data_IF_104948351480
#
_entry.id   IF_104948351480
#
_cell.length_a   1.000
_cell.length_b   1.000
_cell.length_c   1.000
_cell.angle_alpha   90.00
_cell.angle_beta   90.00
_cell.angle_gamma   90.00
#
_symmetry.space_group_name_H-M   'P 1'
#
loop_
_entity.id
_entity.type
_entity.pdbx_description
1 polymer ?
#
# COMPACT_ATOMS: atom_id res chain seq x y z
N UNK A 1 -13.59 32.24 -18.94
CA UNK A 1 -14.18 31.82 -18.25
C UNK A 1 -13.26 30.02 -17.44
N UNK A 2 -13.26 30.53 -16.20
CA UNK A 2 -12.38 29.66 -15.47
C UNK A 2 -13.22 28.63 -14.96
N UNK A 3 -12.46 27.53 -15.40
CA UNK A 3 -13.44 25.87 -15.11
C UNK A 3 -13.31 26.15 -13.57
N UNK A 4 -13.69 26.05 -13.04
CA UNK A 4 -14.42 25.88 -11.49
C UNK A 4 -13.90 24.16 -11.21
N UNK A 5 -12.55 24.02 -11.06
CA UNK A 5 -11.84 22.63 -10.80
C UNK A 5 -13.13 21.82 -9.70
N UNK A 6 -13.28 20.97 -9.90
CA UNK A 6 -14.43 19.76 -9.23
C UNK A 6 -14.00 19.88 -7.91
N UNK A 7 -14.40 19.64 -6.81
CA UNK A 7 -14.03 19.21 -5.19
C UNK A 7 -13.85 18.11 -5.73
N UNK A 8 -12.30 17.89 -4.46
CA UNK A 8 -12.16 16.40 -3.78
C UNK A 8 -13.08 15.64 -3.34
N UNK A 9 -13.20 14.41 -3.55
CA UNK A 9 -13.95 13.32 -3.41
C UNK A 9 -13.60 12.08 -2.88
N UNK A 10 -12.20 11.75 -3.25
CA UNK A 10 -11.53 10.74 -2.90
C UNK A 10 -9.97 11.61 -2.34
N UNK A 11 -9.89 10.84 -1.00
CA UNK A 11 -8.02 11.46 -0.43
C UNK A 11 -7.59 10.03 -0.60
N UNK A 12 -6.45 9.84 -1.05
CA UNK A 12 -5.18 8.55 -0.85
C UNK A 12 -4.56 9.63 0.32
N UNK A 13 -4.44 8.67 1.84
CA UNK A 13 -3.73 8.78 2.85
C UNK A 13 -1.86 8.89 2.70
N UNK A 14 -1.95 9.52 1.39
CA UNK A 14 -0.24 9.44 1.49
C UNK A 14 0.59 10.76 0.87
N UNK A 15 2.14 10.79 0.96
CA UNK A 15 2.44 11.06 -0.20
C UNK A 15 3.49 11.00 -0.86
N UNK A 16 3.12 9.54 -1.46
CA UNK A 16 3.58 9.02 -2.60
C UNK A 16 3.00 9.12 -3.86
N UNK A 17 3.46 10.22 -4.89
CA UNK A 17 2.50 10.24 -5.85
C UNK A 17 2.35 8.96 -6.63
N UNK A 18 3.52 7.58 -6.53
CA UNK A 18 3.03 6.66 -7.32
C UNK A 18 1.76 5.70 -7.13
N UNK A 19 1.62 5.64 -5.66
CA UNK A 19 0.18 5.02 -4.87
C UNK A 19 -0.52 5.91 -5.60
N UNK A 20 -0.72 7.29 -5.69
CA UNK A 20 -1.44 7.85 -6.19
C UNK A 20 -1.86 7.74 -7.44
N UNK A 21 -0.94 7.75 -8.19
CA UNK A 21 -1.14 7.15 -9.78
C UNK A 21 -1.49 5.89 -10.10
N UNK A 22 -1.36 5.18 -9.34
CA UNK A 22 -1.86 3.63 -8.73
C UNK A 22 -3.38 3.42 -8.70
N UNK A 23 -3.77 4.37 -7.71
CA UNK A 23 -5.05 4.43 -7.08
C UNK A 23 -6.04 4.91 -8.66
N UNK A 24 -5.63 6.06 -9.08
CA UNK A 24 -6.26 6.46 -10.53
C UNK A 24 -6.55 5.96 -11.36
N UNK A 25 -5.22 5.18 -11.80
CA UNK A 25 -5.65 4.29 -12.89
C UNK A 25 -6.59 2.95 -12.70
N UNK A 26 -6.65 2.37 -11.64
CA UNK A 26 -7.64 1.59 -10.73
C UNK A 26 -8.73 1.92 -10.97
N UNK A 27 -9.19 3.19 -10.51
CA UNK A 27 -10.59 3.79 -10.30
C UNK A 27 -11.27 4.40 -11.62
N UNK A 28 -10.13 4.87 -12.97
CA UNK A 28 -10.50 5.38 -14.41
C UNK A 28 -11.61 4.33 -14.29
N UNK A 29 -12.69 5.13 -14.83
CA UNK A 29 -14.09 4.48 -15.66
C UNK A 29 -14.78 3.67 -14.76
N UNK A 30 -13.99 3.55 -13.25
CA UNK A 30 -15.28 2.73 -12.86
C UNK A 30 -16.08 3.68 -12.10
N UNK A 31 -16.29 4.66 -11.92
CA UNK A 31 -17.37 5.15 -10.92
C UNK A 31 -17.91 6.35 -11.99
N UNK A 32 -19.13 6.18 -12.26
CA UNK A 32 -19.68 7.45 -13.44
C UNK A 32 -19.84 8.49 -12.80
N UNK A 33 -19.17 9.48 -13.85
CA UNK A 33 -18.91 11.43 -13.25
C UNK A 33 -17.83 11.43 -12.05
N UNK A 34 -17.18 10.82 -11.61
CA UNK A 34 -15.49 10.53 -10.93
C UNK A 34 -14.75 11.26 -12.25
N UNK A 35 -13.98 12.50 -12.05
CA UNK A 35 -12.84 12.34 -12.98
C UNK A 35 -11.72 12.38 -11.97
N UNK A 36 -11.16 11.54 -12.16
CA UNK A 36 -10.11 10.64 -10.96
C UNK A 36 -8.90 11.96 -11.24
N UNK A 37 -8.40 12.52 -12.07
CA UNK A 37 -7.67 12.99 -12.07
C UNK A 37 -7.40 14.39 -11.04
N UNK A 38 -8.83 14.79 -10.71
CA UNK A 38 -9.32 16.44 -10.39
C UNK A 38 -9.59 15.76 -8.93
N UNK A 39 -10.50 14.96 -8.90
CA UNK A 39 -11.15 14.23 -7.62
C UNK A 39 -10.86 13.41 -6.66
N UNK A 40 -9.71 12.73 -6.98
CA UNK A 40 -8.94 11.91 -6.41
C UNK A 40 -7.54 12.41 -6.08
N UNK A 41 -7.12 12.63 -4.47
CA UNK A 41 -5.67 13.77 -4.31
C UNK A 41 -5.49 13.00 -3.20
N UNK A 42 -4.43 13.42 -2.93
CA UNK A 42 -3.34 13.03 -2.12
C UNK A 42 -3.87 13.93 -0.45
N UNK A 43 -3.12 13.37 0.60
CA UNK A 43 -3.19 14.12 1.55
C UNK A 43 -2.47 15.37 1.93
N UNK A 44 -1.48 15.42 1.05
CA UNK A 44 -1.27 17.01 1.04
C UNK A 44 -1.64 18.17 0.02
N UNK A 45 -2.72 17.50 -0.57
CA UNK A 45 -3.18 18.25 -1.61
C UNK A 45 -4.42 19.27 -1.08
N UNK A 46 -5.19 18.20 0.53
CA UNK A 46 -5.94 18.41 0.98
C UNK A 46 -5.51 19.16 2.57
N UNK A 47 -4.20 19.62 2.83
CA UNK A 47 -3.67 19.45 4.18
C UNK A 47 -3.97 18.59 5.04
N UNK A 48 -4.15 17.54 5.10
CA UNK A 48 -4.48 16.50 5.53
C UNK A 48 -3.48 16.32 6.87
N UNK A 49 -3.45 16.21 7.94
CA UNK A 49 -2.40 16.05 8.55
C UNK A 49 -1.44 14.66 8.62
N UNK A 50 0.05 14.76 9.09
CA UNK A 50 0.44 13.71 9.46
C UNK A 50 -0.20 12.57 10.80
N UNK A 51 -0.01 11.35 10.48
CA UNK A 51 -0.41 10.72 11.38
C UNK A 51 0.65 9.81 11.80
N UNK A 52 1.03 9.08 13.24
CA UNK A 52 1.73 8.27 13.63
C UNK A 52 0.90 7.30 13.40
N UNK A 53 1.55 6.11 13.09
CA UNK A 53 1.78 4.05 12.82
C UNK A 53 2.00 3.66 13.99
N UNK A 54 0.93 3.81 15.29
CA UNK A 54 0.99 3.51 16.22
C UNK A 54 0.26 1.66 16.05
N UNK A 55 -0.16 1.94 15.11
CA UNK A 55 -1.22 0.34 15.36
C UNK A 55 0.12 -1.32 16.00
N UNK A 56 -0.35 -2.15 15.90
CA UNK A 56 0.68 -3.30 15.41
C UNK A 56 0.51 -4.39 14.59
N UNK A 57 -0.22 -3.92 13.23
CA UNK A 57 -0.71 -4.78 12.36
C UNK A 57 -0.66 -3.55 11.17
N UNK A 58 -0.60 -4.09 10.03
CA UNK A 58 -0.98 -3.47 8.64
C UNK A 58 -2.51 -2.81 8.58
N UNK A 59 -2.95 -3.54 9.00
CA UNK A 59 -4.59 -3.04 9.32
C UNK A 59 -4.67 -1.94 10.14
N UNK A 60 -4.17 -2.20 11.26
CA UNK A 60 -4.22 -0.82 12.71
C UNK A 60 -4.10 0.13 11.83
N UNK A 61 -3.15 0.02 11.03
CA UNK A 61 -1.68 1.25 10.46
C UNK A 61 -2.65 1.87 9.39
N UNK A 62 -3.05 1.09 8.34
CA UNK A 62 -4.18 1.82 7.22
C UNK A 62 -5.57 2.50 7.72
N UNK A 63 -6.34 1.37 8.76
CA UNK A 63 -7.09 2.36 9.66
C UNK A 63 -6.68 3.69 9.92
N UNK A 64 -5.84 3.75 10.84
CA UNK A 64 -5.54 5.07 11.57
C UNK A 64 -5.27 6.46 10.57
N UNK A 65 -4.44 5.92 9.92
CA UNK A 65 -4.22 6.82 8.43
C UNK A 65 -5.39 6.96 8.04
N UNK A 66 -6.50 6.32 7.29
CA UNK A 66 -7.99 6.46 6.68
C UNK A 66 -8.87 7.42 7.45
N UNK A 67 -8.96 7.21 9.03
CA UNK A 67 -9.62 7.96 9.90
C UNK A 67 -9.72 9.37 9.79
N UNK A 68 -7.94 9.66 10.26
CA UNK A 68 -7.52 10.91 10.66
C UNK A 68 -8.21 11.61 9.48
N UNK A 69 -7.22 11.04 8.34
CA UNK A 69 -7.86 11.92 7.16
C UNK A 69 -9.07 12.24 6.60
N UNK A 70 -10.08 11.19 7.02
CA UNK A 70 -11.46 11.14 6.45
C UNK A 70 -12.21 11.85 7.51
N UNK A 71 -11.68 12.19 8.98
CA UNK A 71 -12.13 13.08 10.20
C UNK A 71 -11.45 14.50 9.80
N UNK A 72 -10.26 14.42 9.44
CA UNK A 72 -9.67 16.47 9.33
C UNK A 72 -10.56 16.53 7.90
N UNK A 73 -10.88 15.86 6.56
CA UNK A 73 -11.18 16.63 5.52
C UNK A 73 -12.93 16.55 5.69
N UNK A 74 -13.21 15.52 6.07
CA UNK A 74 -14.84 15.39 5.56
C UNK A 74 -15.00 14.55 4.37
N UNK A 75 -13.86 14.45 3.67
CA UNK A 75 -14.04 13.22 2.45
C UNK A 75 -13.90 12.03 2.66
N UNK A 76 -14.21 11.30 2.19
CA UNK A 76 -14.20 9.17 2.28
C UNK A 76 -12.26 9.48 1.73
N UNK A 77 -11.30 8.77 2.63
CA UNK A 77 -10.44 8.40 2.72
C UNK A 77 -9.87 6.77 2.50
N UNK A 78 -9.10 6.49 1.50
CA UNK A 78 -7.90 5.57 1.63
C UNK A 78 -6.84 5.04 2.30
N UNK A 79 -6.39 4.61 2.86
CA UNK A 79 -4.84 4.39 3.26
C UNK A 79 -4.29 3.29 2.94
N UNK A 80 -2.94 3.26 2.60
CA UNK A 80 -2.57 1.76 2.95
C UNK A 80 -1.64 1.35 4.06
N UNK A 81 -1.12 0.00 4.53
CA UNK A 81 -0.09 -0.22 5.01
C UNK A 81 0.64 -1.26 4.62
N UNK A 82 1.97 -1.74 4.65
CA UNK A 82 2.55 -2.77 3.92
C UNK A 82 4.05 -3.20 3.85
N UNK A 83 4.14 -4.32 3.97
CA UNK A 83 5.57 -4.46 4.33
C UNK A 83 6.01 -6.23 4.00
N UNK A 84 7.31 -6.19 4.62
CA UNK A 84 7.70 -7.59 3.96
C UNK A 84 7.35 -8.84 4.93
N UNK A 85 6.76 -9.66 5.09
CA UNK A 85 6.63 -11.30 6.12
C UNK A 85 7.50 -12.08 5.87
N UNK A 86 7.80 -13.06 6.27
CA UNK A 86 9.30 -13.86 6.44
C UNK A 86 8.51 -15.01 7.48
N UNK A 87 8.32 -16.44 6.76
CA UNK A 87 7.65 -17.00 7.05
C UNK A 87 9.03 -17.76 8.71
N UNK A 88 9.98 -18.30 8.42
CA UNK A 88 11.00 -18.48 9.20
C UNK A 88 10.93 -17.59 10.35
N UNK A 89 10.39 -16.10 10.24
CA UNK A 89 10.78 -15.17 10.81
C UNK A 89 9.64 -14.76 11.85
N UNK A 90 8.70 -15.92 11.77
CA UNK A 90 6.74 -15.55 12.37
C UNK A 90 6.25 -14.72 11.78
N UNK A 91 6.68 -13.77 10.18
CA UNK A 91 6.10 -12.57 9.87
C UNK A 91 7.04 -11.25 9.68
N UNK A 92 7.81 -11.45 10.85
CA UNK A 92 8.96 -10.17 10.64
C UNK A 92 9.41 -10.03 9.71
N UNK A 93 9.85 -9.32 9.07
CA UNK A 93 10.09 -7.51 9.39
C UNK A 93 8.03 -7.03 9.87
N UNK A 94 7.16 -7.47 8.85
CA UNK A 94 6.38 -6.98 8.87
C UNK A 94 5.83 -5.43 9.21
N UNK A 95 4.82 -4.99 10.23
CA UNK A 95 5.41 -3.32 10.13
C UNK A 95 6.26 -2.89 10.45
N UNK A 96 7.55 -3.14 10.96
CA UNK A 96 8.86 -2.65 11.15
C UNK A 96 9.44 -2.52 9.59
N UNK A 97 8.88 -2.83 8.59
CA UNK A 97 9.81 -3.47 6.96
C UNK A 97 10.61 -2.00 7.09
N UNK A 98 9.93 -0.66 6.83
CA UNK A 98 10.65 0.35 6.55
C UNK A 98 11.61 0.91 7.31
N UNK A 99 12.13 0.37 8.79
CA UNK A 99 12.46 0.58 9.80
C UNK A 99 13.74 -0.71 10.13
N UNK A 100 13.47 -1.90 9.40
CA UNK A 100 14.41 -2.85 10.01
C UNK A 100 15.89 -3.02 10.59
N UNK A 101 16.45 -1.98 9.86
CA UNK A 101 17.69 -1.86 10.32
C UNK A 101 17.49 -0.92 11.57
N UNK A 102 16.65 -0.32 11.69
CA UNK A 102 16.53 1.23 13.67
C UNK A 102 16.08 2.42 12.56
N UNK A 103 16.64 2.55 10.86
CA UNK A 103 16.31 4.03 10.64
C UNK A 103 15.36 3.64 9.34
N UNK A 104 14.37 4.44 9.25
CA UNK A 104 13.57 4.62 8.93
C UNK A 104 13.72 4.87 7.47
N UNK A 105 13.33 4.25 5.75
CA UNK A 105 13.67 4.25 4.67
C UNK A 105 14.95 4.30 4.23
N UNK A 106 16.11 3.44 5.01
CA UNK A 106 17.00 2.59 4.60
C UNK A 106 16.90 1.57 4.04
N UNK A 107 16.30 1.83 3.15
CA UNK A 107 16.39 0.37 2.04
C UNK A 107 17.52 -0.64 1.95
N UNK A 108 18.16 0.14 1.93
CA UNK A 108 19.90 -0.98 1.66
C UNK A 108 20.19 -1.88 3.04
N UNK A 109 20.29 -1.04 4.19
CA UNK A 109 20.42 -0.68 4.89
C UNK A 109 19.22 -2.37 5.64
N UNK A 110 18.08 -2.08 5.35
CA UNK A 110 16.97 -2.92 6.26
C UNK A 110 17.25 -4.11 5.24
N UNK A 111 17.44 -4.40 3.79
CA UNK A 111 17.34 -5.37 2.86
C UNK A 111 19.05 -6.42 3.57
N UNK A 112 19.70 -5.58 3.91
CA UNK A 112 21.32 -6.27 4.19
C UNK A 112 21.17 -7.19 5.77
N UNK A 113 20.40 -6.62 6.53
CA UNK A 113 19.99 -7.04 7.35
C UNK A 113 19.28 -8.36 7.62
N UNK A 114 18.20 -8.07 6.87
CA UNK A 114 17.60 -9.20 6.57
C UNK A 114 18.20 -10.48 5.93
N UNK A 115 19.20 -10.00 4.88
CA UNK A 115 19.90 -11.24 3.97
C UNK A 115 20.82 -12.24 5.28
N UNK A 116 21.48 -11.04 6.19
CA UNK A 116 22.53 -11.54 7.16
C UNK A 116 21.52 -12.40 8.18
N UNK A 117 20.64 -12.26 8.46
CA UNK A 117 19.75 -12.84 9.56
C UNK A 117 19.71 -14.36 9.15
N UNK A 118 18.83 -14.67 7.69
CA UNK A 118 19.09 -15.53 6.99
C UNK A 118 20.21 -16.15 5.99
N UNK A 119 21.32 -16.07 6.39
CA UNK A 119 22.22 -16.68 5.96
C UNK A 119 22.31 -17.97 6.09
N UNK A 120 22.17 -18.61 6.97
CA UNK A 120 22.20 -19.57 7.42
C UNK A 120 20.66 -20.86 7.21
N UNK A 121 19.58 -20.27 6.88
CA UNK A 121 18.35 -20.74 6.31
C UNK A 121 18.51 -21.61 5.01
N UNK A 122 17.83 -22.33 5.14
CA UNK A 122 18.13 -23.14 3.86
C UNK A 122 16.86 -22.87 2.73
N UNK A 123 17.19 -22.95 1.21
CA UNK A 123 16.09 -22.43 0.24
C UNK A 123 14.89 -22.72 0.39
N UNK A 124 14.67 -24.02 0.92
CA UNK A 124 13.30 -24.35 1.48
C UNK A 124 12.02 -23.34 2.70
N UNK A 125 12.75 -22.89 3.03
CA UNK A 125 12.46 -21.95 4.68
C UNK A 125 12.59 -20.55 4.42
N UNK A 126 12.89 -20.32 3.13
CA UNK A 126 13.06 -19.16 2.69
C UNK A 126 11.83 -18.22 1.58
N UNK A 127 10.70 -19.04 2.74
CA UNK A 127 9.20 -18.00 1.90
C UNK A 127 9.28 -17.08 2.36
N UNK A 128 8.47 -16.17 2.02
CA UNK A 128 7.77 -14.85 2.31
C UNK A 128 6.94 -14.44 1.07
N UNK A 129 6.32 -13.14 1.80
CA UNK A 129 5.26 -12.13 1.08
C UNK A 129 5.28 -10.88 1.21
N UNK A 130 5.30 -10.13 0.06
CA UNK A 130 4.59 -8.80 0.39
C UNK A 130 3.20 -8.76 0.75
N UNK A 131 3.16 -8.23 1.98
CA UNK A 131 1.46 -8.07 2.39
C UNK A 131 1.02 -6.57 2.33
N UNK A 132 -0.12 -6.45 2.09
CA UNK A 132 -0.60 -5.00 1.80
C UNK A 132 -2.10 -4.98 2.69
N UNK A 133 -2.31 -3.93 3.61
CA UNK A 133 -3.47 -3.80 3.83
C UNK A 133 -4.38 -2.81 3.79
N UNK A 134 -5.10 -2.82 2.92
CA UNK A 134 -6.04 -1.46 2.02
C UNK A 134 -6.70 -0.92 3.04
N UNK A 135 -7.07 0.12 3.57
CA UNK A 135 -8.72 0.36 4.36
C UNK A 135 -9.23 1.95 3.66
N UNK A 136 -10.23 1.77 3.78
CA UNK A 136 -11.44 2.73 3.43
C UNK A 136 -11.93 3.62 4.90
N UNK A 137 -12.34 4.90 4.98
CA UNK A 137 -12.83 5.34 5.91
C UNK A 137 -13.65 6.27 5.06
N UNK A 138 -14.90 6.05 5.47
CA UNK A 138 -16.27 6.79 5.40
C UNK A 138 -16.68 7.60 6.18
N UNK A 139 -16.33 9.06 6.35
CA UNK A 139 -17.14 9.92 7.88
C UNK A 139 -18.93 9.86 7.56
N UNK A 140 -18.61 10.01 9.08
CA UNK A 140 -20.41 10.10 9.17
C UNK A 140 -20.92 11.54 8.29
N UNK A 141 -20.16 12.58 7.68
CA UNK A 141 -20.49 13.06 7.31
C UNK A 141 -21.06 13.39 5.52
N UNK A 142 -20.48 12.09 5.27
CA UNK A 142 -20.42 12.17 3.85
C UNK A 142 -21.22 10.30 3.78
N UNK A 143 -21.81 10.31 4.84
CA UNK A 143 -22.77 9.19 4.52
C UNK A 143 -24.15 8.98 5.63
N UNK A 144 -25.22 8.92 4.62
CA UNK A 144 -26.73 8.91 5.52
C UNK A 144 -26.44 7.60 6.26
N UNK A 145 -25.91 6.58 6.16
CA UNK A 145 -25.56 5.41 6.89
C UNK A 145 -25.02 5.71 8.51
N UNK A 146 -24.17 6.53 8.46
CA UNK A 146 -23.17 6.85 9.26
C UNK A 146 -21.70 6.63 8.46
N UNK A 147 -20.81 6.92 9.81
CA UNK A 147 -19.74 6.62 9.64
C UNK A 147 -19.44 5.00 9.32
N UNK A 148 -18.33 4.34 8.50
CA UNK A 148 -18.09 3.04 7.66
C UNK A 148 -16.43 3.19 7.68
N UNK A 149 -16.15 1.61 7.98
CA UNK A 149 -14.56 1.24 7.77
C UNK A 149 -14.91 0.03 7.07
N UNK A 150 -13.60 -0.25 6.20
CA UNK A 150 -13.73 -1.27 5.06
C UNK A 150 -12.14 -1.77 5.11
N UNK A 151 -11.50 -3.06 5.32
CA UNK A 151 -10.37 -3.43 5.09
C UNK A 151 -10.05 -4.67 4.59
N UNK A 152 -9.62 -4.46 3.20
CA UNK A 152 -8.98 -5.07 1.98
C UNK A 152 -7.67 -5.66 1.71
N UNK A 153 -6.91 -6.80 2.12
CA UNK A 153 -5.77 -7.19 2.19
C UNK A 153 -5.27 -7.86 0.66
N UNK A 154 -4.14 -7.55 0.56
CA UNK A 154 -3.51 -8.55 -0.61
C UNK A 154 -2.00 -8.74 -0.62
N UNK A 155 -1.68 -10.13 -1.20
CA UNK A 155 -0.50 -10.60 -0.89
C UNK A 155 0.31 -10.99 -2.10
N UNK A 156 1.95 -10.79 -2.13
CA UNK A 156 2.08 -11.05 -3.49
C UNK A 156 3.08 -12.38 -2.20
N UNK A 157 3.28 -13.80 -2.88
CA UNK A 157 3.99 -15.02 -2.11
C UNK A 157 5.32 -14.86 -3.01
N UNK A 158 6.24 -15.12 -2.44
CA UNK A 158 7.78 -15.99 -2.95
C UNK A 158 8.69 -15.84 -1.95
N UNK A 159 9.77 -16.25 -2.79
CA UNK A 159 11.05 -16.65 -2.00
C UNK A 159 12.26 -15.57 -1.89
N UNK A 160 12.41 -15.86 -0.77
CA UNK A 160 13.32 -14.75 -0.70
C UNK A 160 15.07 -14.90 -1.17
N UNK A 161 15.58 -14.88 -1.87
CA UNK A 161 16.92 -14.87 -2.49
C UNK A 161 18.17 -14.66 -1.81
N UNK A 162 19.50 -15.58 -1.62
CA UNK A 162 20.48 -15.26 -1.07
C UNK A 162 20.74 -13.80 -1.08
N UNK A 163 20.80 -13.32 -2.82
CA UNK A 163 21.82 -11.91 -3.14
C UNK A 163 20.48 -11.12 -3.97
N UNK A 164 20.81 -9.87 -3.72
CA UNK A 164 20.13 -8.91 -4.89
C UNK A 164 20.20 -9.66 -6.08
N UNK A 165 19.32 -9.13 -7.01
CA UNK A 165 19.23 -9.02 -7.96
C UNK A 165 17.95 -8.46 -8.80
N UNK A 166 18.53 -7.24 -9.60
CA UNK A 166 17.68 -6.11 -10.53
C UNK A 166 17.98 -4.90 -9.82
N UNK A 167 17.42 -3.93 -10.24
CA UNK A 167 17.76 -2.14 -9.93
C UNK A 167 16.77 -1.62 -9.81
N UNK A 168 15.20 -2.62 -10.09
CA UNK A 168 14.30 -1.49 -9.99
C UNK A 168 13.27 -1.57 -8.85
N UNK A 169 12.73 -1.11 -8.58
CA UNK A 169 11.74 -0.43 -7.63
C UNK A 169 12.66 -0.22 -6.33
N UNK A 170 11.94 -0.67 -5.22
CA UNK A 170 12.64 -0.24 -3.62
C UNK A 170 12.19 -1.33 -2.60
N UNK A 171 12.69 -1.05 -1.08
CA UNK A 171 12.95 -2.01 0.17
C UNK A 171 13.46 -3.48 -0.49
N UNK A 172 12.57 -4.38 -0.28
CA UNK A 172 13.07 -5.50 -0.39
C UNK A 172 12.44 -6.38 -1.89
N UNK A 173 12.28 -5.71 -2.86
CA UNK A 173 12.32 -6.29 -4.22
C UNK A 173 13.46 -6.99 -4.89
N UNK A 174 14.72 -6.36 -4.84
CA UNK A 174 15.89 -7.07 -4.75
C UNK A 174 15.72 -8.72 -4.58
N UNK A 175 15.44 -8.75 -3.31
CA UNK A 175 15.08 -10.16 -2.57
C UNK A 175 14.16 -11.15 -2.97
N UNK A 176 13.13 -10.67 -3.24
CA UNK A 176 11.44 -11.56 -3.34
C UNK A 176 11.42 -11.84 -5.10
N UNK A 177 11.58 -13.43 -4.57
CA UNK A 177 11.88 -13.82 -6.60
C UNK A 177 9.55 -14.72 -6.19
N UNK A 178 9.01 -13.58 -6.81
CA UNK A 178 7.67 -14.12 -6.61
C UNK A 178 7.47 -15.55 -7.68
N UNK A 179 6.36 -16.21 -6.20
CA UNK A 179 5.81 -17.45 -6.98
C UNK A 179 5.41 -17.73 -8.78
N UNK A 180 5.80 -18.32 -9.06
CA UNK A 180 6.01 -18.99 -10.49
C UNK A 180 6.64 -17.88 -11.73
N UNK A 181 7.60 -17.07 -11.21
CA UNK A 181 8.64 -16.63 -11.89
C UNK A 181 10.28 -16.95 -11.02
N UNK A 182 11.31 -16.69 -12.33
CA UNK A 182 12.51 -16.60 -12.31
C UNK A 182 13.54 -15.45 -12.18
N UNK A 183 12.75 -14.07 -11.64
CA UNK A 183 12.92 -13.06 -11.50
C UNK A 183 12.28 -12.53 -10.09
N UNK A 184 13.70 -11.69 -9.87
CA UNK A 184 12.93 -11.10 -8.39
C UNK A 184 11.92 -9.89 -9.03
N UNK A 185 11.09 -9.23 -7.86
CA UNK A 185 10.48 -8.01 -7.98
C UNK A 185 10.83 -6.59 -8.70
N UNK A 186 12.26 -6.51 -8.89
CA UNK A 186 13.42 -5.53 -8.95
C UNK A 186 13.48 -5.66 -10.27
N UNK A 187 13.14 -6.76 -11.18
CA UNK A 187 13.70 -7.84 -12.48
C UNK A 187 12.65 -7.13 -13.01
N UNK A 188 11.72 -7.06 -12.57
CA UNK A 188 9.99 -6.77 -13.56
C UNK A 188 10.09 -5.31 -13.74
N UNK A 189 8.95 -5.42 -15.14
CA UNK A 189 8.87 -4.16 -15.44
C UNK A 189 7.97 -3.02 -13.99
N UNK A 190 7.76 -2.12 -14.31
CA UNK A 190 6.57 -1.40 -13.52
C UNK A 190 5.28 -2.20 -13.53
N UNK A 191 4.65 -2.33 -15.12
CA UNK A 191 3.61 -2.71 -15.34
C UNK A 191 3.33 -4.38 -15.07
N UNK A 192 4.37 -5.40 -15.08
CA UNK A 192 4.29 -6.42 -14.61
C UNK A 192 4.18 -6.66 -13.33
N UNK A 193 4.96 -5.56 -12.60
CA UNK A 193 5.13 -5.65 -11.09
C UNK A 193 3.85 -5.63 -10.38
N UNK A 194 3.13 -3.81 -11.49
CA UNK A 194 1.75 -3.82 -10.48
C UNK A 194 0.46 -5.05 -11.13
N UNK A 195 0.58 -5.55 -12.14
CA UNK A 195 -0.46 -6.42 -12.28
C UNK A 195 -0.83 -7.38 -11.31
N UNK A 196 0.69 -8.00 -10.74
CA UNK A 196 0.53 -9.11 -9.56
C UNK A 196 0.72 -8.33 -8.27
N UNK A 197 0.98 -7.11 -7.84
CA UNK A 197 1.65 -6.49 -6.56
C UNK A 197 0.51 -6.98 -5.45
N UNK A 198 0.93 -6.85 -4.44
CA UNK A 198 0.38 -6.81 -3.52
C UNK A 198 -0.75 -5.82 -2.66
N UNK A 199 -0.29 -4.41 -3.31
CA UNK A 199 -1.10 -3.57 -3.44
C UNK A 199 -2.35 -3.49 -4.35
N UNK A 200 -1.73 -3.69 -5.71
CA UNK A 200 -2.78 -3.40 -6.38
C UNK A 200 -4.03 -4.71 -6.26
N UNK A 201 -3.38 -5.71 -5.59
CA UNK A 201 -4.74 -6.90 -5.22
C UNK A 201 -5.50 -6.37 -3.97
N UNK A 202 -4.67 -5.73 -3.05
CA UNK A 202 -5.51 -5.13 -1.81
C UNK A 202 -6.27 -4.10 -2.36
N UNK A 203 -6.18 -3.43 -3.04
CA UNK A 203 -7.30 -2.11 -4.06
C UNK A 203 -8.22 -2.14 -4.71
N UNK A 204 -7.56 -3.37 -5.94
CA UNK A 204 -8.85 -4.12 -5.81
C UNK A 204 -9.52 -4.44 -5.69
N UNK A 205 -9.63 -5.35 -5.01
CA UNK A 205 -10.67 -6.09 -3.38
C UNK A 205 -11.37 -5.13 -3.01
N UNK A 206 -10.87 -3.55 -2.73
CA UNK A 206 -11.18 -2.59 -2.30
C UNK A 206 -12.48 -1.78 -3.10
N UNK A 207 -12.42 -2.02 -4.09
CA UNK A 207 -12.82 -1.30 -4.89
C UNK A 207 -14.31 -1.20 -5.04
N UNK A 208 -15.00 -1.87 -4.71
CA UNK A 208 -16.31 -2.56 -5.12
C UNK A 208 -16.77 -1.38 -3.56
N UNK A 209 -16.18 -1.05 -2.46
CA UNK A 209 -16.41 -0.37 -1.38
C UNK A 209 -16.12 0.76 -1.49
N UNK A 210 -15.32 1.61 -2.29
CA UNK A 210 -15.07 2.41 -3.08
C UNK A 210 -16.09 2.97 -3.86
N UNK A 211 -16.46 2.24 -4.92
CA UNK A 211 -17.45 2.51 -5.82
C UNK A 211 -18.89 2.98 -5.10
N UNK A 212 -19.04 1.92 -3.88
CA UNK A 212 -20.27 1.62 -3.29
C UNK A 212 -20.60 3.89 -2.00
N UNK A 213 -19.16 3.78 -1.95
CA UNK A 213 -18.76 5.12 -0.81
C UNK A 213 -19.00 6.33 -1.55
N UNK A 214 -19.01 6.34 -3.13
CA UNK A 214 -18.82 7.30 -3.71
C UNK A 214 -20.03 7.73 -4.67
N UNK A 215 -20.84 6.99 -4.30
CA UNK A 215 -22.30 7.44 -5.35
C UNK A 215 -23.10 7.61 -4.87
#
# INVERSE_FOLDING_TARGET
MSATEAAPRLVLATRNAGKLRELRELLRGQIPGLDVDTQVVDAAAVGAPDVAETGVTFAENSLLKARAVAEATGLVAIADDSGLSVDVLGGAPGIFSARWAGRHGDDDANLHLLLAQLADVPDGHRGAAFVCAAALAVPASASVDGAREVVEYGQLAGTLLREPRGEGGFGYDPVLEPVGLDRSCAELSPEEKNAISHRGLAFRALLPSIVEALR
#
